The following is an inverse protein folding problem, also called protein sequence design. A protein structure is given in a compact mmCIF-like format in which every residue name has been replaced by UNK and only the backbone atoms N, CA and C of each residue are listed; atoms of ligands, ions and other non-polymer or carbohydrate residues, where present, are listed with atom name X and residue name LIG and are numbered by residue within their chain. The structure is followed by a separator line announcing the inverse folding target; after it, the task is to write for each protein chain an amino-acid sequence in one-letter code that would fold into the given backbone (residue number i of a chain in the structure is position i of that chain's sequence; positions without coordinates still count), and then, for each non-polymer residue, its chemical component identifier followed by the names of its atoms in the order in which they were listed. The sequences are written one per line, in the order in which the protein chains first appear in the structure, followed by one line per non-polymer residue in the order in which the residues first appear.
data_IF_183820275779
#
_entry.id   IF_183820275779
#
_cell.length_a   1.000
_cell.length_b   1.000
_cell.length_c   1.000
_cell.angle_alpha   90.00
_cell.angle_beta   90.00
_cell.angle_gamma   90.00
#
_symmetry.space_group_name_H-M   'P 1'
#
loop_
_entity.id
_entity.type
_entity.pdbx_description
1 polymer ?
#
# COMPACT_ATOMS: atom_id res chain seq x y z
N UNK A 1 11.46 -18.46 24.45
CA UNK A 1 10.21 -18.69 24.14
C UNK A 1 9.54 -17.66 23.20
N UNK A 2 8.66 -18.34 22.20
CA UNK A 2 8.32 -18.08 21.04
C UNK A 2 7.02 -16.26 21.37
N UNK A 3 7.41 -15.31 21.33
CA UNK A 3 6.44 -14.39 22.14
C UNK A 3 4.68 -14.58 21.38
N UNK A 4 3.49 -14.82 22.05
CA UNK A 4 2.32 -15.07 20.82
C UNK A 4 2.28 -13.84 19.92
N UNK A 5 1.54 -14.26 18.85
CA UNK A 5 0.69 -13.67 17.58
C UNK A 5 0.34 -11.38 18.05
N UNK A 6 -0.26 -12.01 19.57
CA UNK A 6 -0.91 -10.23 19.88
C UNK A 6 0.37 -9.51 20.14
N UNK A 7 1.41 -10.40 21.04
CA UNK A 7 2.43 -9.69 21.86
C UNK A 7 3.18 -8.84 20.81
N UNK A 8 3.13 -9.62 19.65
CA UNK A 8 4.04 -9.47 18.26
C UNK A 8 3.67 -8.13 17.89
N UNK A 9 2.41 -8.32 17.60
CA UNK A 9 1.78 -7.21 17.02
C UNK A 9 1.95 -6.00 17.81
N UNK A 10 1.51 -6.25 18.72
CA UNK A 10 2.03 -4.79 20.04
C UNK A 10 3.21 -3.95 19.64
N UNK A 11 4.43 -5.43 19.94
CA UNK A 11 5.77 -4.66 19.64
C UNK A 11 5.85 -3.79 18.04
N UNK A 12 4.82 -4.55 17.19
CA UNK A 12 5.76 -3.82 15.50
C UNK A 12 4.53 -2.85 15.52
N UNK A 13 3.26 -2.99 16.75
CA UNK A 13 2.81 -1.37 16.41
C UNK A 13 3.59 0.07 17.21
N UNK A 14 3.96 -0.34 18.40
CA UNK A 14 4.69 0.25 18.83
C UNK A 14 5.72 1.23 18.59
N UNK A 15 7.22 0.38 17.90
CA UNK A 15 8.25 0.48 16.85
C UNK A 15 7.28 1.29 15.68
N UNK A 16 6.52 1.66 15.18
CA UNK A 16 5.76 1.99 14.10
C UNK A 16 5.59 3.84 14.78
N UNK A 17 4.93 3.70 15.65
CA UNK A 17 4.44 5.02 16.57
C UNK A 17 5.64 5.35 17.10
N UNK A 18 6.73 5.09 17.64
CA UNK A 18 7.79 5.58 18.34
C UNK A 18 8.79 7.12 17.38
N UNK A 19 8.62 8.04 17.78
CA UNK A 19 9.59 8.94 17.06
C UNK A 19 10.46 9.12 17.43
N UNK A 20 11.19 8.62 18.85
CA UNK A 20 12.43 8.43 18.80
C UNK A 20 13.73 7.84 18.20
N UNK A 21 12.74 6.94 16.91
CA UNK A 21 13.51 5.74 16.42
C UNK A 21 13.65 6.42 15.15
N UNK A 22 15.14 6.19 14.68
CA UNK A 22 15.25 6.67 13.79
C UNK A 22 15.53 5.96 12.35
N UNK A 23 15.15 5.64 11.29
CA UNK A 23 15.32 4.58 9.92
C UNK A 23 16.07 3.74 10.27
N UNK A 24 17.14 4.05 10.39
CA UNK A 24 18.69 2.64 10.76
C UNK A 24 17.68 2.16 11.37
N UNK A 25 17.64 2.42 13.14
CA UNK A 25 17.40 1.74 14.26
C UNK A 25 15.93 1.06 14.11
N UNK A 26 15.12 1.98 13.25
CA UNK A 26 13.69 0.75 13.12
C UNK A 26 13.99 -0.38 12.14
N UNK A 27 14.90 0.02 11.28
CA UNK A 27 14.86 -1.46 10.15
C UNK A 27 15.62 -2.56 10.88
N UNK A 28 16.68 -2.08 11.84
CA UNK A 28 17.58 -3.00 12.60
C UNK A 28 16.49 -3.42 13.60
N UNK A 29 15.14 -2.72 14.40
CA UNK A 29 14.41 -3.66 15.13
C UNK A 29 13.68 -4.44 14.40
N UNK A 30 12.88 -3.82 13.35
CA UNK A 30 11.88 -4.84 12.28
C UNK A 30 12.67 -5.99 12.21
N UNK A 31 13.30 -5.73 11.61
CA UNK A 31 14.13 -7.26 11.09
C UNK A 31 14.30 -7.69 12.41
N UNK A 32 14.85 -7.63 13.91
CA UNK A 32 14.75 -8.67 14.97
C UNK A 32 12.93 -9.13 15.03
N UNK A 33 12.14 -8.29 15.13
CA UNK A 33 10.76 -8.63 14.77
C UNK A 33 10.23 -9.36 13.90
N UNK A 34 10.77 -8.98 12.53
CA UNK A 34 10.58 -10.12 11.60
C UNK A 34 11.02 -11.47 11.73
N UNK A 35 12.01 -11.40 12.43
CA UNK A 35 12.78 -13.14 13.00
C UNK A 35 11.78 -13.68 13.97
N UNK A 36 11.30 -12.85 14.61
CA UNK A 36 10.25 -13.37 16.07
C UNK A 36 8.82 -14.00 15.03
N UNK A 37 8.27 -13.09 13.97
CA UNK A 37 7.03 -13.03 13.40
C UNK A 37 6.29 -14.35 13.30
N UNK A 38 5.24 -14.73 13.93
CA UNK A 38 4.30 -15.80 14.32
C UNK A 38 4.47 -16.72 12.78
N UNK A 39 4.00 -15.66 11.80
CA UNK A 39 3.71 -15.86 9.73
C UNK A 39 4.99 -15.20 9.21
N UNK A 40 6.12 -15.63 8.32
CA UNK A 40 7.04 -15.19 7.90
C UNK A 40 6.66 -14.45 6.96
N UNK A 41 5.48 -14.19 6.54
CA UNK A 41 5.19 -13.40 5.47
C UNK A 41 4.44 -11.81 5.84
N UNK A 42 3.96 -11.90 7.00
CA UNK A 42 3.78 -11.10 8.71
C UNK A 42 4.81 -10.34 8.55
N UNK A 43 6.06 -10.83 9.02
CA UNK A 43 7.48 -10.45 8.96
C UNK A 43 8.23 -9.75 7.99
N UNK A 44 8.34 -10.11 6.74
CA UNK A 44 8.33 -10.10 5.79
C UNK A 44 7.77 -8.45 5.23
N UNK A 45 6.52 -8.39 5.44
CA UNK A 45 5.39 -7.01 4.94
C UNK A 45 6.23 -6.03 6.07
N UNK A 46 5.96 -6.04 7.37
CA UNK A 46 7.14 -5.34 8.36
C UNK A 46 7.84 -4.98 7.93
N UNK A 47 9.21 -5.58 7.75
CA UNK A 47 10.18 -5.13 7.49
C UNK A 47 10.71 -4.17 6.07
N UNK A 48 9.79 -5.01 5.06
CA UNK A 48 9.81 -4.13 3.46
C UNK A 48 8.62 -2.58 3.75
N UNK A 49 8.18 -2.83 4.94
CA UNK A 49 7.49 -1.23 5.14
C UNK A 49 8.94 -0.31 5.79
N UNK A 50 9.72 -0.78 6.62
CA UNK A 50 10.15 -0.43 7.08
C UNK A 50 11.34 0.29 6.41
N UNK A 51 12.16 -0.60 5.46
CA UNK A 51 12.41 -0.14 4.00
C UNK A 51 12.13 0.99 2.99
N UNK A 52 11.13 1.28 3.45
CA UNK A 52 10.14 1.71 2.19
C UNK A 52 9.81 2.99 2.65
N UNK A 53 9.72 3.38 4.10
CA UNK A 53 9.89 4.57 4.91
C UNK A 53 10.85 5.24 5.26
N UNK A 54 12.26 4.12 5.16
CA UNK A 54 13.34 4.84 5.09
C UNK A 54 14.14 5.31 3.61
N UNK A 55 13.30 5.53 2.44
CA UNK A 55 13.57 5.64 1.16
C UNK A 55 14.60 4.38 0.50
N UNK A 56 14.61 3.24 1.05
CA UNK A 56 15.30 2.12 0.48
C UNK A 56 14.07 1.36 -0.49
N UNK A 57 13.81 1.29 -1.08
CA UNK A 57 12.41 1.24 -2.32
C UNK A 57 12.92 -0.24 -2.86
N UNK A 58 14.86 -0.12 -3.58
CA UNK A 58 14.67 -1.98 -3.89
C UNK A 58 14.92 -2.88 -2.82
N UNK A 59 15.36 -2.44 -1.64
CA UNK A 59 14.91 -3.31 -0.63
C UNK A 59 13.46 -3.52 -0.49
N UNK A 60 12.97 -2.51 -0.27
CA UNK A 60 11.23 -2.50 -0.13
C UNK A 60 10.71 -3.71 -0.94
N UNK A 61 10.87 -3.28 -2.15
CA UNK A 61 10.23 -4.63 -3.28
C UNK A 61 10.33 -5.94 -3.19
N UNK A 62 12.19 -5.83 -3.31
CA UNK A 62 12.01 -7.27 -2.71
C UNK A 62 11.81 -8.10 -1.42
N UNK A 63 11.63 -7.39 -0.49
CA UNK A 63 10.95 -7.68 0.39
C UNK A 63 9.09 -7.56 0.44
N UNK A 64 8.51 -7.28 -0.05
CA UNK A 64 6.69 -7.26 -0.44
C UNK A 64 6.96 -8.36 -1.26
N UNK A 65 7.68 -8.38 -2.43
CA UNK A 65 7.54 -10.36 -3.26
C UNK A 65 7.42 -10.91 -2.82
N UNK A 66 8.85 -11.09 -1.44
CA UNK A 66 8.78 -12.14 -0.88
C UNK A 66 7.99 -12.56 0.02
N UNK A 67 6.81 -11.44 0.91
CA UNK A 67 6.29 -11.50 1.45
C UNK A 67 4.73 -12.39 0.53
N UNK A 68 4.61 -12.15 -0.63
CA UNK A 68 3.54 -12.71 -1.40
C UNK A 68 3.83 -14.08 -1.66
N UNK A 69 5.41 -14.31 -1.71
CA UNK A 69 5.67 -15.69 -2.15
C UNK A 69 5.56 -16.49 -1.10
N UNK A 70 5.57 -16.04 0.41
CA UNK A 70 5.19 -16.71 1.26
C UNK A 70 3.93 -17.03 1.77
N UNK A 71 3.22 -16.54 1.19
CA UNK A 71 1.49 -16.57 1.50
C UNK A 71 0.59 -15.64 2.40
N UNK A 72 1.27 -14.15 1.92
CA UNK A 72 0.56 -13.12 2.45
C UNK A 72 -0.73 -12.78 1.86
N UNK A 73 -1.34 -13.12 0.76
CA UNK A 73 -2.72 -12.80 0.39
C UNK A 73 -3.56 -13.86 0.95
N UNK A 74 -2.80 -14.87 1.21
CA UNK A 74 -4.13 -16.42 2.13
C UNK A 74 -4.16 -16.15 3.69
N UNK A 75 -3.32 -15.43 3.85
CA UNK A 75 -2.96 -15.67 5.68
C UNK A 75 -3.47 -14.25 6.34
N UNK A 76 -3.24 -13.53 5.66
CA UNK A 76 -3.90 -12.08 6.09
C UNK A 76 -4.16 -11.12 4.86
N UNK A 77 -5.42 -11.36 4.47
CA UNK A 77 -5.81 -10.26 3.36
C UNK A 77 -5.97 -8.63 3.90
N UNK A 78 -6.01 -8.89 5.52
CA UNK A 78 -6.16 -6.84 5.42
C UNK A 78 -4.69 -6.36 5.06
N UNK A 79 -3.72 -7.48 5.50
CA UNK A 79 -1.85 -7.09 5.07
C UNK A 79 -1.83 -6.78 3.97
N UNK A 80 -2.55 -7.81 3.14
CA UNK A 80 -2.38 -7.80 1.75
C UNK A 80 -2.53 -6.88 0.89
N UNK A 81 -3.56 -6.17 1.24
CA UNK A 81 -4.65 -4.74 0.65
C UNK A 81 -3.46 -3.53 1.08
N UNK A 82 -3.02 -3.69 1.97
CA UNK A 82 -1.84 -2.53 2.59
C UNK A 82 -0.85 -2.51 1.96
N UNK A 83 0.07 -4.08 1.67
CA UNK A 83 1.07 -4.46 0.80
C UNK A 83 0.85 -3.68 -0.55
N UNK A 84 -0.59 -4.01 -1.27
CA UNK A 84 -0.88 -3.58 -2.67
C UNK A 84 -0.57 -2.16 -2.59
N UNK A 85 -1.18 -1.33 -1.45
CA UNK A 85 -0.84 0.10 -1.83
C UNK A 85 0.58 0.71 -1.54
N UNK A 86 0.96 0.13 -0.45
CA UNK A 86 2.74 0.49 -0.55
C UNK A 86 3.79 0.10 -1.67
N UNK A 87 3.00 -1.45 -1.90
CA UNK A 87 4.22 -1.79 -2.65
C UNK A 87 4.05 -1.14 -4.10
N UNK A 88 2.78 -0.82 -4.26
CA UNK A 88 3.01 0.22 -5.93
C UNK A 88 3.27 1.59 -5.42
N UNK A 89 3.30 2.52 -4.45
CA UNK A 89 3.98 3.18 -4.26
C UNK A 89 5.20 3.27 -4.54
N UNK A 90 6.20 2.45 -3.77
CA UNK A 90 7.50 1.80 -3.72
C UNK A 90 7.90 1.59 -5.45
N UNK A 91 7.29 1.18 -6.60
CA UNK A 91 6.97 0.79 -7.71
C UNK A 91 7.29 2.01 -8.34
N UNK A 92 5.83 2.84 -7.77
CA UNK A 92 6.00 4.65 -8.67
C UNK A 92 7.49 4.49 -8.44
N UNK A 93 8.10 4.73 -7.27
CA UNK A 93 8.91 5.67 -6.87
C UNK A 93 10.27 4.94 -7.49
N UNK A 94 10.64 3.73 -7.89
CA UNK A 94 11.14 2.66 -8.81
C UNK A 94 10.57 3.36 -10.31
N UNK A 95 9.89 4.28 -10.66
CA UNK A 95 9.32 4.66 -12.23
C UNK A 95 8.80 3.08 -12.81
N UNK A 96 8.14 2.25 -12.22
CA UNK A 96 7.94 1.34 -13.01
C UNK A 96 6.49 1.55 -12.80
N UNK A 97 6.03 2.56 -13.40
CA UNK A 97 4.69 3.10 -13.27
C UNK A 97 3.67 2.00 -14.22
N UNK A 98 4.12 0.98 -14.70
CA UNK A 98 3.17 0.17 -15.52
C UNK A 98 3.01 -0.97 -14.93
N UNK A 99 3.89 -1.51 -13.69
CA UNK A 99 3.79 -2.24 -12.66
C UNK A 99 2.58 -1.90 -11.16
N UNK A 100 3.33 -0.98 -10.80
CA UNK A 100 2.58 0.44 -9.91
C UNK A 100 0.52 0.44 -10.22
N UNK A 101 0.38 0.68 -11.67
CA UNK A 101 -1.11 0.86 -11.78
C UNK A 101 -1.70 -0.50 -12.20
N UNK A 102 -0.75 -1.77 -12.79
CA UNK A 102 -1.56 -3.31 -12.88
C UNK A 102 -1.67 -3.65 -11.53
N UNK A 103 -0.86 -3.35 -10.51
CA UNK A 103 -1.04 -3.78 -9.33
C UNK A 103 -2.28 -3.36 -8.24
N UNK A 104 -2.74 -2.02 -9.08
CA UNK A 104 -3.30 -1.78 -7.78
C UNK A 104 -5.14 -1.90 -8.55
N UNK A 105 -4.85 -1.44 -10.12
CA UNK A 105 -6.05 -2.13 -10.89
C UNK A 105 -6.73 -3.33 -10.92
N UNK A 106 -5.61 -4.40 -10.36
CA UNK A 106 -6.21 -5.92 -9.78
C UNK A 106 -6.16 -6.01 -8.84
N UNK A 107 -6.20 -5.21 -7.75
CA UNK A 107 -6.12 -5.59 -6.47
C UNK A 107 -8.49 -5.08 -5.70
N UNK A 108 -8.70 -6.17 -5.45
CA UNK A 108 -10.32 -5.90 -5.07
C UNK A 108 -10.01 -4.90 -3.45
N UNK A 109 -11.01 -3.60 -3.42
CA UNK A 109 -11.29 -2.81 -2.28
C UNK A 109 -11.24 -3.43 -1.19
N UNK A 110 -10.36 -3.07 -0.32
CA UNK A 110 -10.31 -3.73 1.42
C UNK A 110 -10.94 -2.44 2.66
N UNK A 111 -11.49 -2.87 3.16
CA UNK A 111 -11.73 -2.08 4.76
C UNK A 111 -10.31 -1.31 5.15
N UNK A 112 -9.47 -2.03 5.25
CA UNK A 112 -8.14 -1.41 5.65
C UNK A 112 -7.57 -0.60 5.16
N UNK A 113 -7.57 -0.30 3.72
CA UNK A 113 -7.01 0.88 3.30
C UNK A 113 -7.89 2.00 2.83
N UNK A 114 -9.21 1.79 3.35
CA UNK A 114 -10.07 2.48 2.35
C UNK A 114 -10.42 2.76 1.15
N UNK A 115 -9.97 4.21 0.83
CA UNK A 115 -9.70 4.99 -0.11
C UNK A 115 -8.43 5.13 -0.71
N UNK A 116 -7.50 4.06 -0.11
CA UNK A 116 -5.67 4.52 -0.39
C UNK A 116 -5.60 3.82 -1.44
N UNK A 117 -6.35 2.83 -1.71
CA UNK A 117 -6.00 1.88 -3.29
C UNK A 117 -6.65 3.27 -4.18
N UNK A 118 -7.26 3.76 -4.23
CA UNK A 118 -7.73 4.71 -5.50
C UNK A 118 -6.94 5.79 -5.48
N UNK A 119 -6.68 6.98 -4.11
CA UNK A 119 -5.51 7.73 -4.32
C UNK A 119 -3.96 7.04 -4.62
N UNK A 120 -3.43 6.06 -4.55
CA UNK A 120 -2.28 5.82 -4.66
C UNK A 120 -2.37 5.24 -6.59
N UNK A 121 -3.97 4.81 -7.30
CA UNK A 121 -3.87 4.26 -8.40
C UNK A 121 -3.68 5.90 -9.31
N UNK A 122 -4.04 6.93 -8.31
CA UNK A 122 -4.27 8.26 -9.51
C UNK A 122 -3.26 8.67 -9.26
N UNK A 123 -1.91 8.69 -8.27
CA UNK A 123 -0.69 9.05 -8.34
C UNK A 123 0.12 8.14 -9.08
N UNK A 124 -0.27 6.63 -9.89
CA UNK A 124 0.63 6.41 -10.46
C UNK A 124 0.42 6.32 -11.75
N UNK A 125 -0.94 6.90 -11.97
CA UNK A 125 -1.54 7.14 -13.23
C UNK A 125 -1.30 8.38 -14.00
N UNK A 126 -1.41 9.64 -12.57
CA UNK A 126 -0.51 10.83 -12.85
C UNK A 126 0.73 10.95 -13.20
N UNK A 127 1.58 10.28 -12.84
CA UNK A 127 3.38 10.10 -12.87
C UNK A 127 3.08 9.66 -14.43
N UNK A 128 2.78 8.49 -14.28
CA UNK A 128 2.48 7.57 -16.13
C UNK A 128 1.97 8.97 -17.14
N UNK A 129 1.46 10.06 -16.99
CA UNK A 129 1.11 11.18 -17.69
C UNK A 129 0.13 10.88 -18.21
N UNK A 130 -0.83 9.91 -17.39
CA UNK A 130 -2.57 9.85 -17.79
C UNK A 130 -3.43 10.81 -16.75
N UNK A 131 -3.37 12.16 -17.19
CA UNK A 131 -4.08 12.71 -16.02
C UNK A 131 -5.79 12.75 -16.04
N UNK A 132 -6.04 12.67 -17.09
CA UNK A 132 -7.59 12.92 -16.92
C UNK A 132 -8.32 11.21 -15.79
N UNK A 133 -7.07 10.71 -16.60
CA UNK A 133 -7.83 8.84 -15.80
C UNK A 133 -7.49 9.19 -14.72
N UNK A 134 -6.25 10.09 -13.93
CA UNK A 134 -5.73 10.24 -12.48
C UNK A 134 -7.28 11.05 -11.91
N UNK A 135 -7.47 11.92 -12.80
CA UNK A 135 -8.08 12.99 -11.95
C UNK A 135 -10.11 12.07 -11.55
N UNK A 136 -10.06 11.48 -13.00
CA UNK A 136 -11.31 10.61 -12.51
C UNK A 136 -11.08 9.64 -11.61
N UNK A 137 -9.93 8.55 -11.36
CA UNK A 137 -10.26 7.65 -10.49
C UNK A 137 -10.42 8.75 -8.71
N UNK A 138 -9.19 9.64 -8.83
CA UNK A 138 -9.25 10.60 -7.08
C UNK A 138 -10.98 11.01 -7.27
N UNK A 139 -11.88 11.15 -7.91
CA UNK A 139 -13.18 12.15 -8.13
C UNK A 139 -14.43 10.62 -7.88
N UNK A 140 -14.28 9.61 -8.11
CA UNK A 140 -14.71 8.29 -7.63
C UNK A 140 -14.54 8.11 -7.00
N UNK A 141 -13.43 7.85 -6.38
CA UNK A 141 -12.88 7.94 -4.73
C UNK A 141 -13.83 9.09 -3.77
N UNK A 142 -13.63 10.23 -3.81
CA UNK A 142 -13.91 11.36 -3.42
C UNK A 142 -15.37 11.25 -3.26
N UNK A 143 -16.19 11.07 -4.70
CA UNK A 143 -17.73 10.96 -4.79
C UNK A 143 -18.32 10.70 -3.16
N UNK A 144 -18.03 9.59 -2.79
CA UNK A 144 -19.03 9.01 -1.54
C UNK A 144 -18.96 9.67 -0.68
N UNK A 145 -17.99 10.48 -0.14
CA UNK A 145 -17.31 11.20 1.10
C UNK A 145 -18.35 12.70 0.85
N UNK A 146 -18.80 12.74 -0.05
CA UNK A 146 -19.77 14.60 -0.32
C UNK A 146 -21.34 14.56 0.43
N UNK A 147 -21.07 15.53 1.06
CA UNK A 147 -22.88 15.52 1.33
C UNK A 147 -23.60 16.10 0.57
N UNK A 148 -23.20 16.59 -0.76
CA UNK A 148 -23.92 17.35 -1.67
C UNK A 148 -22.77 17.14 -2.88
N UNK A 149 -24.55 17.36 -4.28
CA UNK A 149 -23.03 17.15 -5.42
C UNK A 149 -22.19 16.26 -5.98
N UNK A 150 -22.51 15.08 -5.24
CA UNK A 150 -22.00 13.27 -5.62
C UNK A 150 -22.03 13.06 -7.16
N UNK A 151 -23.71 13.04 -7.17
CA UNK A 151 -23.93 12.73 -8.95
C UNK A 151 -23.58 13.94 -10.22
N UNK A 152 -23.56 15.19 -9.38
CA UNK A 152 -22.81 16.16 -10.65
C UNK A 152 -21.34 15.87 -10.65
N UNK A 153 -20.56 15.36 -9.49
CA UNK A 153 -18.83 15.29 -9.40
C UNK A 153 -18.87 13.66 -10.41
N UNK A 154 -19.70 12.64 -10.12
CA UNK A 154 -19.49 12.01 -10.69
C UNK A 154 -19.67 11.17 -12.13
N UNK A 155 -20.60 12.44 -12.57
CA UNK A 155 -21.09 12.47 -14.00
C UNK A 155 -19.74 13.24 -14.50
N UNK A 156 -19.38 14.63 -14.25
CA UNK A 156 -18.21 14.95 -15.07
C UNK A 156 -16.54 14.02 -14.53
N UNK A 157 -16.29 13.36 -13.72
CA UNK A 157 -15.58 12.48 -13.61
C UNK A 157 -15.83 11.54 -14.82
N UNK A 158 -16.71 10.85 -14.68
CA UNK A 158 -16.38 9.72 -16.15
C UNK A 158 -16.78 10.67 -17.52
N UNK A 159 -17.05 12.32 -18.03
CA UNK A 159 -16.72 12.73 -18.87
C UNK A 159 -15.05 12.43 -19.62
N UNK A 160 -14.42 13.04 -18.36
CA UNK A 160 -12.70 12.83 -18.38
C UNK A 160 -11.94 11.75 -19.15
N UNK A 161 -12.82 10.11 -19.43
CA UNK A 161 -12.24 9.72 -20.21
C UNK A 161 -13.77 8.51 -20.60
N UNK A 162 -14.23 9.51 -21.63
CA UNK A 162 -15.50 8.62 -22.63
C UNK A 162 -14.96 7.38 -23.20
N UNK A 163 -15.92 6.47 -22.93
CA UNK A 163 -15.28 4.94 -23.61
C UNK A 163 -15.08 5.73 -24.91
N UNK A 164 -14.09 4.20 -26.10
CA UNK A 164 -14.01 4.43 -27.20
C UNK A 164 -14.79 4.77 -28.07
N UNK A 165 -15.21 5.36 -29.23
CA UNK A 165 -16.14 5.56 -29.99
C UNK A 165 -15.95 4.04 -30.75
#
# INVERSE_FOLDING_TARGET
MIASAAEWERRVAALWVDEAVDDEARIAAMRALAAEAPELSAGLFELAGAHDAAGRERQADALYRAAVEEGLPEADPAREAQRVVQHASTLRNLGRLDEAIALLEGAAPHPSTGAGREAFLALALHSAGRHDEALRVALEALGPTLPRYRTSVLAYAAELTPPPA
#
